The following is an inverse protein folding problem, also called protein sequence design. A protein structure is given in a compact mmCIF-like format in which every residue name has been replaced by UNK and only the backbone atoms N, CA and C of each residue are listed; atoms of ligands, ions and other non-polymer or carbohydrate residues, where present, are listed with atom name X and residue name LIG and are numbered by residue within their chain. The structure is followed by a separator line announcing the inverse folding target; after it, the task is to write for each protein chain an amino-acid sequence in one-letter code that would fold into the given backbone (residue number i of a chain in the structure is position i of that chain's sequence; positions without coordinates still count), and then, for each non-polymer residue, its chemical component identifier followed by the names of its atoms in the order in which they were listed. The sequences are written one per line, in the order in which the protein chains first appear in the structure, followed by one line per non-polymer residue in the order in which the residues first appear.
data_IF_915011248779
#
_entry.id   IF_915011248779
#
_cell.length_a   1.000
_cell.length_b   1.000
_cell.length_c   1.000
_cell.angle_alpha   90.00
_cell.angle_beta   90.00
_cell.angle_gamma   90.00
#
_symmetry.space_group_name_H-M   'P 1'
#
loop_
_entity.id
_entity.type
_entity.pdbx_description
1 polymer ?
#
# COMPACT_ATOMS: atom_id res chain seq x y z
N UNK A 1 -29.23 14.81 46.53
CA UNK A 1 -29.54 13.80 45.03
C UNK A 1 -29.01 14.34 44.06
N UNK A 2 -27.29 14.39 44.15
CA UNK A 2 -26.71 14.27 42.83
C UNK A 2 -26.74 13.68 41.14
N UNK A 3 -27.30 14.15 40.59
CA UNK A 3 -27.31 13.96 38.95
C UNK A 3 -26.27 13.10 38.89
N UNK A 4 -26.04 11.93 37.87
CA UNK A 4 -24.94 10.84 37.76
C UNK A 4 -24.68 11.74 36.09
N UNK A 5 -23.22 11.87 36.13
CA UNK A 5 -23.17 12.17 34.89
C UNK A 5 -22.80 10.88 33.80
N UNK A 6 -24.01 11.26 33.06
CA UNK A 6 -23.70 9.69 31.77
C UNK A 6 -22.53 9.92 30.45
N UNK A 7 -21.61 9.16 29.81
CA UNK A 7 -20.94 9.22 29.54
C UNK A 7 -20.64 10.05 28.23
N UNK A 8 -19.53 10.70 27.95
CA UNK A 8 -19.44 11.72 27.09
C UNK A 8 -19.35 10.98 25.81
N UNK A 9 -20.99 11.06 25.03
CA UNK A 9 -20.42 10.53 23.58
C UNK A 9 -19.90 11.14 22.94
N UNK A 10 -18.83 10.37 22.19
CA UNK A 10 -17.51 10.99 21.46
C UNK A 10 -17.87 11.32 20.36
N UNK A 11 -17.35 12.62 19.33
CA UNK A 11 -18.05 13.30 18.53
C UNK A 11 -18.34 12.83 17.05
N UNK A 12 -19.27 12.90 16.31
CA UNK A 12 -19.82 12.40 14.85
C UNK A 12 -18.39 13.16 14.05
N UNK A 13 -17.88 14.75 14.50
CA UNK A 13 -17.09 14.95 14.03
C UNK A 13 -15.57 13.87 13.26
N UNK A 14 -15.37 13.15 14.51
CA UNK A 14 -14.30 11.79 13.96
C UNK A 14 -14.66 10.62 13.06
N UNK A 15 -16.12 10.55 12.98
CA UNK A 15 -16.47 9.48 12.05
C UNK A 15 -16.18 10.10 10.92
N UNK A 16 -16.66 11.56 10.62
CA UNK A 16 -16.32 12.61 9.61
C UNK A 16 -14.28 12.28 8.92
N UNK A 17 -13.71 12.51 9.91
CA UNK A 17 -12.57 12.59 9.92
C UNK A 17 -11.85 11.36 9.48
N UNK A 18 -12.47 9.77 10.55
CA UNK A 18 -11.85 9.02 9.96
C UNK A 18 -12.54 8.85 8.63
N UNK A 19 -13.81 9.16 7.86
CA UNK A 19 -13.76 9.09 6.35
C UNK A 19 -13.19 9.52 5.42
N UNK A 20 -12.53 10.76 5.96
CA UNK A 20 -11.64 11.68 4.99
C UNK A 20 -10.12 10.66 5.36
N UNK A 21 -9.63 10.66 6.34
CA UNK A 21 -8.44 9.75 6.44
C UNK A 21 -8.54 8.80 5.53
N UNK A 22 -9.82 7.61 5.46
CA UNK A 22 -10.22 6.42 4.73
C UNK A 22 -10.10 6.97 2.86
N UNK A 23 -10.51 7.86 3.32
CA UNK A 23 -10.52 8.44 1.38
C UNK A 23 -8.96 8.96 0.74
N UNK A 24 -7.84 9.71 1.76
CA UNK A 24 -6.87 9.79 1.40
C UNK A 24 -6.29 8.74 1.45
N UNK A 25 -6.43 7.69 2.26
CA UNK A 25 -5.51 6.46 1.78
C UNK A 25 -5.81 5.70 0.72
N UNK A 26 -7.50 5.50 -0.10
CA UNK A 26 -7.68 5.13 -1.28
C UNK A 26 -6.26 5.49 -1.94
N UNK A 27 -5.86 6.72 -2.24
CA UNK A 27 -4.97 7.24 -3.24
C UNK A 27 -3.79 7.00 -3.36
N UNK A 28 -3.30 5.48 -2.26
CA UNK A 28 -2.15 4.82 -2.29
C UNK A 28 -2.56 3.16 -2.66
N UNK A 29 -2.73 3.34 -3.64
CA UNK A 29 -3.09 1.94 -4.26
C UNK A 29 -1.66 1.23 -4.61
N UNK A 30 -1.90 -0.08 -3.21
CA UNK A 30 -0.33 -0.79 -3.09
C UNK A 30 -0.92 -1.71 -4.48
N UNK A 31 0.25 -2.20 -5.44
CA UNK A 31 0.61 -2.86 -6.70
C UNK A 31 1.21 -3.96 -6.33
N UNK A 32 1.13 -5.12 -7.08
CA UNK A 32 2.35 -6.45 -6.99
C UNK A 32 2.57 -6.47 -8.54
N UNK A 33 4.16 -6.23 -8.68
CA UNK A 33 4.85 -6.51 -9.43
C UNK A 33 5.44 -7.81 -9.89
N UNK A 34 4.86 -8.46 -11.28
CA UNK A 34 5.72 -9.33 -11.40
C UNK A 34 6.77 -9.28 -12.13
N UNK A 35 7.93 -10.20 -11.81
CA UNK A 35 9.34 -9.75 -12.36
C UNK A 35 9.22 -11.04 -14.04
N UNK A 36 9.89 -9.97 -14.54
CA UNK A 36 10.31 -11.35 -15.95
C UNK A 36 11.24 -12.72 -15.91
N UNK A 37 12.42 -12.25 -15.14
CA UNK A 37 13.24 -13.75 -14.94
C UNK A 37 13.06 -14.06 -13.75
N UNK A 38 12.34 -13.87 -12.33
CA UNK A 38 11.99 -14.10 -11.55
C UNK A 38 10.63 -14.36 -10.97
N UNK A 39 10.45 -15.46 -11.27
CA UNK A 39 8.91 -15.75 -11.06
C UNK A 39 8.49 -16.45 -9.96
N UNK A 40 9.58 -16.35 -9.04
CA UNK A 40 8.97 -16.70 -7.71
C UNK A 40 9.42 -15.86 -6.30
N UNK A 41 9.46 -14.18 -7.01
CA UNK A 41 9.29 -13.17 -6.46
C UNK A 41 8.47 -12.53 -7.26
N UNK A 42 8.38 -10.89 -6.26
CA UNK A 42 6.90 -10.50 -6.48
C UNK A 42 7.38 -9.62 -5.45
N UNK A 43 7.49 -7.86 -6.41
CA UNK A 43 7.58 -6.33 -5.52
C UNK A 43 6.07 -6.49 -5.17
N UNK A 44 5.80 -5.86 -4.00
CA UNK A 44 4.57 -4.95 -3.66
C UNK A 44 4.95 -3.69 -3.05
N UNK A 45 4.16 -2.61 -3.48
CA UNK A 45 4.31 -1.15 -2.75
C UNK A 45 3.66 0.01 -3.59
N UNK A 46 3.39 0.89 -2.88
CA UNK A 46 2.99 1.97 -3.14
C UNK A 46 3.81 2.86 -4.51
N UNK A 47 2.75 2.65 -5.32
CA UNK A 47 3.43 4.36 -6.87
C UNK A 47 3.46 5.37 -6.21
N UNK A 48 4.09 5.61 -6.34
CA UNK A 48 4.70 7.48 -6.01
C UNK A 48 5.59 8.19 -7.15
N UNK A 49 5.97 7.31 -8.20
CA UNK A 49 6.42 7.82 -9.73
C UNK A 49 6.32 7.05 -10.75
N UNK A 50 6.10 7.11 -12.22
CA UNK A 50 6.57 6.56 -13.13
C UNK A 50 6.68 7.31 -14.22
N UNK A 51 8.15 6.69 -15.40
CA UNK A 51 8.21 7.29 -16.48
C UNK A 51 7.49 6.52 -17.66
N UNK A 52 7.78 7.23 -18.89
CA UNK A 52 7.47 6.42 -20.39
C UNK A 52 8.38 5.24 -20.62
N UNK A 53 9.82 4.92 -20.05
CA UNK A 53 9.95 3.52 -19.99
C UNK A 53 9.57 3.18 -19.17
N UNK A 54 7.94 2.96 -17.99
CA UNK A 54 7.81 2.06 -17.12
C UNK A 54 8.67 1.84 -16.06
N UNK A 55 9.59 2.63 -15.45
CA UNK A 55 10.51 3.13 -14.39
C UNK A 55 9.44 3.31 -12.92
N UNK A 56 9.44 2.57 -12.06
CA UNK A 56 8.45 2.74 -11.30
C UNK A 56 9.21 3.11 -9.76
N UNK A 57 8.79 4.28 -9.15
CA UNK A 57 8.84 4.63 -8.22
C UNK A 57 8.04 4.01 -7.00
N UNK A 58 8.51 3.02 -6.18
CA UNK A 58 7.57 2.25 -4.90
C UNK A 58 7.98 3.04 -3.48
N UNK A 59 7.31 3.14 -3.16
CA UNK A 59 6.86 3.38 -1.66
C UNK A 59 6.53 2.21 -0.63
N UNK A 60 7.07 1.77 0.11
CA UNK A 60 6.86 0.78 1.61
C UNK A 60 6.71 -0.32 1.12
N UNK A 61 8.06 -0.14 -0.11
CA UNK A 61 7.54 -1.42 -1.00
C UNK A 61 8.26 -3.13 -0.14
N UNK A 62 8.30 -4.21 -0.42
CA UNK A 62 8.17 -5.46 -0.04
C UNK A 62 8.90 -6.35 -1.21
N UNK A 63 9.94 -7.47 -1.23
CA UNK A 63 10.29 -8.31 -1.97
C UNK A 63 9.03 -9.83 -1.22
N UNK A 64 8.33 -10.67 -2.32
CA UNK A 64 7.43 -11.09 -1.90
C UNK A 64 7.90 -12.29 -2.44
N UNK A 65 8.19 -13.65 -1.82
CA UNK A 65 8.70 -15.03 -1.90
C UNK A 65 7.76 -15.63 -2.65
N UNK A 66 7.11 -16.39 -3.23
CA UNK A 66 6.11 -16.93 -3.14
C UNK A 66 6.34 -18.60 -2.84
N UNK A 67 7.53 -19.00 -2.74
CA UNK A 67 7.11 -20.42 -2.20
C UNK A 67 7.61 -20.61 -0.77
N UNK A 68 8.70 -19.73 -0.11
CA UNK A 68 8.47 -19.76 1.66
C UNK A 68 7.66 -18.67 2.38
N UNK A 69 7.05 -17.71 1.39
CA UNK A 69 5.46 -16.77 2.18
C UNK A 69 6.88 -15.62 2.47
N UNK A 70 8.04 -15.75 2.76
CA UNK A 70 8.67 -14.81 3.42
C UNK A 70 8.50 -13.20 2.28
N UNK A 71 8.52 -11.72 3.46
CA UNK A 71 8.23 -11.04 2.87
C UNK A 71 9.50 -10.40 3.12
N UNK A 72 10.29 -9.52 2.75
CA UNK A 72 11.60 -8.58 2.87
C UNK A 72 11.17 -7.26 2.67
N UNK A 73 11.72 -6.38 3.75
CA UNK A 73 11.13 -4.63 3.53
C UNK A 73 12.41 -4.34 2.75
N UNK A 74 12.51 -3.12 1.88
CA UNK A 74 13.24 -2.21 0.86
C UNK A 74 13.09 -1.04 1.17
N UNK A 75 11.55 -0.94 1.31
CA UNK A 75 11.17 0.31 1.95
C UNK A 75 10.96 1.34 0.56
N UNK A 76 11.91 2.40 0.44
CA UNK A 76 11.59 3.09 -1.02
C UNK A 76 13.10 2.52 -1.90
N UNK A 77 11.92 2.61 -3.32
CA UNK A 77 12.75 1.47 -4.86
C UNK A 77 12.34 2.23 -5.68
N UNK A 78 13.49 2.37 -6.48
CA UNK A 78 12.94 2.50 -8.46
C UNK A 78 12.92 1.49 -9.08
N UNK A 79 11.77 0.81 -9.42
CA UNK A 79 12.49 -0.64 -10.55
C UNK A 79 12.06 -0.26 -11.40
N UNK A 80 13.50 -0.52 -12.52
CA UNK A 80 13.46 -0.59 -13.83
C UNK A 80 12.17 -1.27 -14.64
N UNK A 81 11.56 -0.57 -15.65
CA UNK A 81 10.49 -1.15 -16.41
C UNK A 81 10.88 -1.89 -16.96
N UNK A 82 12.34 -2.74 -17.80
CA UNK A 82 12.66 -4.13 -18.46
C UNK A 82 12.54 -5.12 -17.32
N UNK A 83 12.25 -4.89 -15.95
CA UNK A 83 12.25 -5.81 -15.39
C UNK A 83 10.67 -6.22 -14.84
N UNK A 84 9.62 -5.18 -15.71
CA UNK A 84 8.44 -5.57 -15.16
C UNK A 84 7.73 -6.22 -16.44
N UNK A 85 6.95 -7.71 -15.85
CA UNK A 85 6.25 -8.16 -16.52
C UNK A 85 4.24 -8.23 -16.52
N UNK A 86 4.18 -7.81 -15.29
CA UNK A 86 2.69 -7.12 -14.98
C UNK A 86 2.51 -6.64 -13.76
N UNK A 87 1.48 -5.37 -13.31
CA UNK A 87 1.23 -5.01 -12.94
C UNK A 87 -0.02 -5.18 -12.05
N UNK A 88 -0.12 -5.56 -10.92
CA UNK A 88 -1.74 -6.46 -10.13
C UNK A 88 -2.03 -5.18 -9.02
N UNK A 89 -3.08 -4.79 -9.16
CA UNK A 89 -3.62 -3.93 -7.77
C UNK A 89 -3.82 -5.07 -6.58
N UNK A 90 -3.60 -4.98 -5.86
CA UNK A 90 -3.72 -5.34 -4.33
C UNK A 90 -4.94 -4.59 -3.50
N UNK A 91 -6.16 -5.34 -3.67
CA UNK A 91 -7.24 -5.12 -2.56
C UNK A 91 -6.97 -5.88 -1.76
N UNK A 92 -6.62 -4.98 -0.42
CA UNK A 92 -6.42 -5.40 0.90
C UNK A 92 -8.30 -5.97 1.56
#
# INVERSE_FOLDING_TARGET
MARTLGPLTLPTRMKHWKKIESALNQMRSRIQVWLYEQVNMRIEGCIIGFDEYMNLVLDDAEEIHSKTKSRKQLGRIMLKGDNITLLQSVSN
#
